data_IF_722538420671
#
_entry.id   IF_722538420671
#
_cell.length_a   1.000
_cell.length_b   1.000
_cell.length_c   1.000
_cell.angle_alpha   90.00
_cell.angle_beta   90.00
_cell.angle_gamma   90.00
#
_symmetry.space_group_name_H-M   'P 1'
#
loop_
_entity.id
_entity.type
_entity.pdbx_description
1 polymer ?
#
# COMPACT_ATOMS: atom_id res chain seq x y z
N UNK A 1 1.82 5.31 13.71
CA UNK A 1 2.87 5.83 14.84
C UNK A 1 3.29 7.14 13.45
N UNK A 2 3.64 8.50 14.13
CA UNK A 2 4.51 9.07 13.59
C UNK A 2 5.72 9.14 14.00
N UNK A 3 6.16 8.79 14.97
CA UNK A 3 7.40 8.75 15.71
C UNK A 3 7.88 7.21 16.15
N UNK A 4 8.66 6.68 16.58
CA UNK A 4 9.11 5.47 16.78
C UNK A 4 8.93 5.06 18.27
N UNK A 5 8.73 3.87 18.40
CA UNK A 5 8.18 3.60 19.38
C UNK A 5 9.53 3.38 20.55
N UNK A 6 9.27 3.74 21.99
CA UNK A 6 10.41 3.39 22.91
C UNK A 6 10.83 2.10 23.09
N UNK A 7 10.22 0.99 22.89
CA UNK A 7 10.10 -0.32 22.82
C UNK A 7 11.66 -0.56 21.53
N UNK A 8 11.85 0.49 20.78
CA UNK A 8 12.71 -0.10 19.54
C UNK A 8 14.16 0.34 19.77
N UNK A 9 14.28 1.27 20.91
CA UNK A 9 15.78 2.28 21.32
C UNK A 9 16.04 1.27 22.59
N UNK A 10 15.14 0.70 23.67
CA UNK A 10 15.52 -0.10 24.51
C UNK A 10 15.99 -1.78 24.01
N UNK A 11 15.08 -2.37 22.89
CA UNK A 11 15.43 -3.33 22.50
C UNK A 11 17.09 -3.31 21.23
N UNK A 12 17.25 -2.31 20.73
CA UNK A 12 18.70 -1.95 20.46
C UNK A 12 20.02 -2.20 21.33
N UNK A 13 19.52 -1.80 22.45
CA UNK A 13 20.10 -1.29 23.88
C UNK A 13 20.48 -3.11 23.91
N UNK A 14 19.41 -3.66 24.38
CA UNK A 14 19.29 -4.88 24.96
C UNK A 14 20.00 -6.04 24.57
N UNK A 15 19.78 -6.22 23.03
CA UNK A 15 19.68 -6.71 21.98
C UNK A 15 21.41 -6.59 21.10
N UNK A 16 22.06 -5.15 21.49
CA UNK A 16 23.22 -4.62 20.95
C UNK A 16 22.84 -5.03 19.12
N UNK A 17 21.72 -4.54 18.77
CA UNK A 17 21.77 -4.66 17.10
C UNK A 17 22.27 -3.65 16.49
N UNK A 18 22.72 -4.21 15.56
CA UNK A 18 24.31 -3.27 14.87
C UNK A 18 23.39 -2.97 13.62
N UNK A 19 21.96 -3.71 13.23
CA UNK A 19 21.17 -3.19 12.52
C UNK A 19 19.72 -2.56 12.46
N UNK A 20 19.40 -1.08 12.12
CA UNK A 20 18.24 -1.13 12.38
C UNK A 20 17.24 -0.07 11.26
N UNK A 21 16.70 -1.15 10.59
CA UNK A 21 15.69 -0.78 9.20
C UNK A 21 14.25 -0.16 10.07
N UNK A 22 13.62 1.18 9.61
CA UNK A 22 12.74 1.73 9.65
C UNK A 22 12.22 2.39 8.65
N UNK A 23 12.31 1.65 7.27
CA UNK A 23 11.79 1.73 6.08
C UNK A 23 10.44 1.81 5.82
N UNK A 24 10.05 2.56 4.82
CA UNK A 24 8.67 2.48 4.60
C UNK A 24 7.66 2.94 5.75
N UNK A 25 8.13 3.70 6.86
CA UNK A 25 7.50 4.18 8.22
C UNK A 25 6.77 5.46 7.62
N UNK A 26 5.34 5.72 7.71
CA UNK A 26 5.36 7.00 8.14
C UNK A 26 6.09 8.11 9.09
N UNK A 27 7.23 7.80 9.34
CA UNK A 27 7.85 8.96 10.34
C UNK A 27 8.40 9.93 10.33
N UNK A 28 8.10 10.93 10.81
CA UNK A 28 8.06 12.26 10.88
C UNK A 28 9.60 12.51 11.52
N UNK A 29 10.18 12.30 12.70
CA UNK A 29 10.96 12.34 13.74
C UNK A 29 11.35 10.72 14.60
N UNK A 30 12.88 11.60 14.91
CA UNK A 30 13.20 10.10 15.24
C UNK A 30 13.69 11.05 16.92
N UNK A 31 13.13 11.63 17.51
CA UNK A 31 13.62 12.42 18.90
C UNK A 31 12.06 11.87 19.71
N UNK A 32 10.85 11.56 19.21
CA UNK A 32 9.92 11.05 19.52
C UNK A 32 9.75 10.12 20.68
N UNK A 33 11.02 8.89 20.11
CA UNK A 33 10.95 7.48 20.50
C UNK A 33 12.07 6.95 21.52
N UNK A 34 12.67 8.20 22.13
CA UNK A 34 14.05 7.54 23.45
C UNK A 34 15.25 8.81 22.81
N UNK A 35 16.63 8.13 23.55
CA UNK A 35 17.35 8.66 23.01
C UNK A 35 18.36 7.82 22.47
N UNK A 36 19.18 8.78 21.11
CA UNK A 36 19.55 8.64 19.94
C UNK A 36 21.30 7.96 20.47
N UNK A 37 21.44 8.24 21.89
CA UNK A 37 22.37 7.38 22.29
C UNK A 37 22.53 6.35 23.12
N UNK A 38 21.31 5.42 23.36
CA UNK A 38 20.80 4.12 23.42
C UNK A 38 21.29 3.39 22.03
N UNK A 39 21.53 3.94 20.86
CA UNK A 39 21.72 3.56 19.75
C UNK A 39 23.50 3.27 19.35
N UNK A 40 24.25 3.80 20.04
CA UNK A 40 25.92 3.70 19.79
C UNK A 40 26.34 2.43 19.10
N UNK A 41 25.97 2.13 19.17
CA UNK A 41 26.57 0.95 18.73
C UNK A 41 26.13 -0.04 17.30
N UNK A 42 24.90 1.12 16.41
CA UNK A 42 24.46 0.69 15.21
C UNK A 42 25.29 1.24 14.07
N UNK A 43 25.66 -0.35 13.21
CA UNK A 43 26.69 0.04 12.29
C UNK A 43 25.79 0.36 11.06
N UNK A 44 24.47 0.18 11.34
CA UNK A 44 23.28 0.13 9.75
C UNK A 44 22.13 1.22 9.90
N UNK A 45 21.99 2.23 9.92
CA UNK A 45 20.54 2.68 10.26
C UNK A 45 20.12 2.98 8.81
N UNK A 46 18.78 1.83 8.45
CA UNK A 46 18.34 2.57 7.42
C UNK A 46 16.94 3.28 7.55
N UNK A 47 16.22 4.75 6.89
CA UNK A 47 15.05 5.16 7.41
C UNK A 47 14.80 5.64 5.94
N UNK A 48 14.99 4.71 4.68
CA UNK A 48 13.99 5.45 3.45
C UNK A 48 12.77 5.72 3.34
N UNK A 49 12.10 5.65 2.51
CA UNK A 49 10.71 6.06 2.13
C UNK A 49 10.03 6.54 3.47
N UNK A 50 10.47 7.23 4.47
CA UNK A 50 9.77 7.72 5.26
C UNK A 50 9.19 9.47 5.04
N UNK A 51 9.37 10.24 6.19
CA UNK A 51 8.65 11.86 5.91
C UNK A 51 9.17 12.97 6.67
N UNK A 52 10.48 12.73 6.98
CA UNK A 52 11.80 13.13 7.96
C UNK A 52 11.96 14.43 6.89
N UNK A 53 11.50 15.69 7.83
CA UNK A 53 11.68 17.09 7.11
C UNK A 53 12.87 17.32 7.50
N UNK A 54 13.52 17.06 8.78
CA UNK A 54 15.05 17.29 9.50
C UNK A 54 15.84 15.99 10.08
N UNK A 55 16.75 15.88 10.06
CA UNK A 55 17.22 14.61 11.25
C UNK A 55 17.74 15.59 12.30
N UNK A 56 17.79 14.64 13.19
CA UNK A 56 18.05 15.02 14.90
C UNK A 56 19.54 15.48 15.01
N UNK A 57 19.92 16.84 15.71
CA UNK A 57 21.46 17.46 16.31
C UNK A 57 22.00 15.85 16.46
N UNK A 58 21.20 15.07 17.25
CA UNK A 58 21.58 14.17 18.28
C UNK A 58 22.13 12.64 17.54
N UNK A 59 22.18 13.25 16.24
CA UNK A 59 22.23 11.71 15.13
C UNK A 59 23.84 11.48 15.12
N UNK A 60 24.66 12.28 15.86
CA UNK A 60 26.28 12.72 15.42
C UNK A 60 26.77 11.49 16.67
N UNK A 61 25.64 11.43 18.07
CA UNK A 61 26.05 9.97 18.99
C UNK A 61 26.34 8.41 18.65
N UNK A 62 25.78 8.52 16.91
CA UNK A 62 25.97 7.24 16.53
C UNK A 62 27.14 6.67 15.91
N UNK A 63 27.72 6.86 16.65
CA UNK A 63 30.05 6.79 16.31
C UNK A 63 30.12 5.94 15.91
N UNK A 64 29.53 4.59 15.19
CA UNK A 64 29.63 3.37 14.82
C UNK A 64 29.15 3.26 13.69
N UNK A 65 28.38 4.24 13.14
CA UNK A 65 27.65 4.08 11.82
C UNK A 65 28.42 4.00 10.75
N UNK A 66 27.95 3.03 10.04
CA UNK A 66 28.79 2.55 8.34
C UNK A 66 28.04 3.21 7.59
N UNK A 67 26.83 2.66 8.26
CA UNK A 67 25.59 2.92 6.30
C UNK A 67 24.49 3.61 7.27
N UNK A 68 24.23 5.09 6.25
CA UNK A 68 22.86 5.98 6.64
C UNK A 68 22.40 6.06 5.26
N UNK A 69 21.11 5.25 5.38
CA UNK A 69 20.30 5.40 3.72
C UNK A 69 18.67 6.20 4.88
N UNK A 70 18.78 7.72 4.13
CA UNK A 70 17.55 8.20 4.26
C UNK A 70 17.24 8.81 2.61
N UNK A 71 17.03 7.86 2.29
CA UNK A 71 16.85 8.39 0.82
C UNK A 71 14.74 8.22 0.81
N UNK A 72 14.64 8.77 -0.32
CA UNK A 72 12.70 9.04 -0.49
C UNK A 72 12.40 9.57 0.90
N UNK A 73 13.01 11.06 1.38
CA UNK A 73 12.03 11.87 2.45
C UNK A 73 11.91 13.26 1.99
N UNK A 74 12.06 14.03 2.98
CA UNK A 74 11.62 15.48 2.91
C UNK A 74 12.51 16.48 3.20
N UNK A 75 14.17 15.76 3.46
CA UNK A 75 15.14 16.23 4.00
C UNK A 75 15.39 17.61 2.86
N UNK A 76 15.84 18.75 3.83
CA UNK A 76 15.70 20.25 3.27
C UNK A 76 17.39 20.32 3.14
N UNK A 77 17.82 20.11 4.49
CA UNK A 77 19.19 20.31 5.44
C UNK A 77 19.70 19.19 6.03
N UNK A 78 20.76 18.54 6.42
CA UNK A 78 21.55 17.80 7.21
C UNK A 78 21.89 18.54 8.74
N UNK A 79 21.92 17.87 9.56
CA UNK A 79 22.16 19.06 10.68
C UNK A 79 23.17 18.77 10.84
N UNK A 80 24.31 20.01 11.71
CA UNK A 80 25.94 20.06 12.00
C UNK A 80 26.73 18.76 12.37
N UNK A 81 25.92 17.74 13.24
CA UNK A 81 26.13 16.64 13.95
C UNK A 81 26.36 15.60 12.73
N UNK A 82 26.20 15.68 11.86
CA UNK A 82 26.96 14.08 10.72
C UNK A 82 28.09 14.45 10.74
N UNK A 83 28.80 15.18 10.40
CA UNK A 83 29.92 15.86 10.77
C UNK A 83 30.96 14.17 11.86
N UNK A 84 30.25 14.18 12.22
CA UNK A 84 30.83 13.40 13.75
C UNK A 84 30.57 12.18 13.54
N UNK A 85 29.96 11.80 12.67
CA UNK A 85 29.94 10.33 12.01
C UNK A 85 31.27 9.71 11.31
N UNK A 86 32.48 9.39 12.54
CA UNK A 86 33.73 9.35 11.40
C UNK A 86 34.02 7.88 11.11
N UNK A 87 33.28 7.22 11.14
CA UNK A 87 33.21 5.83 10.48
C UNK A 87 31.98 5.46 9.41
N UNK A 88 31.15 6.79 9.08
CA UNK A 88 30.06 6.27 7.81
C UNK A 88 31.04 6.61 6.51
N UNK A 89 30.56 5.13 5.82
CA UNK A 89 31.19 4.92 4.61
C UNK A 89 30.10 4.97 3.36
N UNK A 90 28.42 5.20 3.53
CA UNK A 90 27.93 4.72 2.81
C UNK A 90 26.88 5.73 3.51
N UNK A 91 26.41 6.93 2.57
CA UNK A 91 25.51 7.78 2.57
C UNK A 91 24.23 8.08 1.93
N UNK A 92 23.29 7.53 1.57
CA UNK A 92 22.31 8.03 0.56
C UNK A 92 21.42 8.65 1.16
N UNK A 93 21.21 10.29 0.32
CA UNK A 93 20.40 10.91 0.49
C UNK A 93 19.35 11.10 -0.81
N UNK A 94 19.65 10.14 -1.89
CA UNK A 94 18.22 9.92 -2.72
C UNK A 94 17.06 10.29 -2.73
N UNK A 95 16.38 11.25 -3.48
CA UNK A 95 14.92 11.49 -3.46
C UNK A 95 14.38 12.17 -1.80
N UNK A 96 15.34 13.68 -2.14
CA UNK A 96 15.04 14.17 -0.79
C UNK A 96 15.39 15.97 -1.28
N UNK A 97 15.00 16.94 -0.59
CA UNK A 97 14.66 18.40 -1.14
C UNK A 97 15.66 19.29 -0.92
N UNK A 98 17.49 18.59 -0.44
CA UNK A 98 18.45 19.44 -0.21
C UNK A 98 18.33 20.66 -1.48
N UNK A 99 18.82 21.51 -1.00
CA UNK A 99 18.87 22.61 -1.82
C UNK A 99 20.26 23.06 -2.16
N UNK A 100 21.10 22.76 -0.95
CA UNK A 100 22.41 22.67 -0.85
C UNK A 100 23.08 21.72 -0.40
N UNK A 101 24.29 21.56 -1.04
CA UNK A 101 25.34 20.73 -0.57
C UNK A 101 25.41 20.96 0.57
N UNK A 102 25.53 19.77 1.80
CA UNK A 102 26.13 19.84 3.51
C UNK A 102 27.20 20.17 2.83
N UNK A 103 28.10 20.81 3.46
CA UNK A 103 29.42 21.03 3.49
C UNK A 103 29.85 20.62 4.85
N UNK A 104 29.16 19.75 5.46
CA UNK A 104 29.15 19.11 6.47
C UNK A 104 30.30 17.36 6.22
N UNK A 105 29.68 16.96 5.11
CA UNK A 105 30.43 15.65 4.69
C UNK A 105 31.71 15.86 4.06
N UNK A 106 31.88 16.78 3.24
CA UNK A 106 33.30 16.82 2.86
C UNK A 106 34.30 17.15 3.89
N UNK A 107 34.52 16.66 5.06
CA UNK A 107 35.62 16.32 5.88
C UNK A 107 35.08 15.14 6.28
N UNK A 108 34.99 13.62 5.88
CA UNK A 108 34.32 12.62 6.40
C UNK A 108 35.55 11.74 5.60
N UNK A 109 36.32 11.24 6.87
CA UNK A 109 37.71 10.63 6.01
C UNK A 109 37.30 9.20 5.11
N UNK A 110 36.14 8.83 5.56
CA UNK A 110 36.18 7.14 5.08
C UNK A 110 34.59 7.23 4.54
N UNK A 111 34.15 8.18 3.88
CA UNK A 111 32.88 8.04 2.98
C UNK A 111 33.22 7.98 1.77
N UNK A 112 32.76 6.43 1.72
CA UNK A 112 33.09 6.34 0.07
C UNK A 112 32.19 6.19 -1.20
N UNK A 113 30.64 6.61 -0.68
CA UNK A 113 29.48 6.26 -1.13
C UNK A 113 28.50 7.17 -1.02
N UNK A 114 28.57 8.45 -1.80
CA UNK A 114 27.66 9.25 -1.43
C UNK A 114 26.28 9.34 -3.27
N UNK A 115 25.11 9.14 -2.26
CA UNK A 115 24.33 9.63 -3.42
C UNK A 115 23.26 10.62 -2.73
N UNK A 116 22.96 11.75 -4.19
CA UNK A 116 22.60 12.91 -3.71
C UNK A 116 21.74 13.09 -4.77
N UNK A 117 21.52 11.75 -5.65
CA UNK A 117 20.58 12.01 -6.65
C UNK A 117 19.12 12.56 -6.84
N UNK A 118 18.38 13.07 -7.76
CA UNK A 118 16.95 13.45 -7.56
C UNK A 118 16.43 14.49 -6.31
N UNK A 119 17.97 15.74 -5.73
CA UNK A 119 17.73 16.70 -5.14
C UNK A 119 17.58 18.01 -6.16
N UNK A 120 17.25 18.92 -5.22
CA UNK A 120 17.22 20.13 -5.44
C UNK A 120 18.59 21.38 -5.82
N UNK A 121 19.89 20.38 -5.45
CA UNK A 121 21.04 20.59 -5.56
C UNK A 121 21.29 21.41 -6.99
N UNK A 122 22.13 22.49 -6.98
CA UNK A 122 22.53 23.21 -8.19
C UNK A 122 24.39 22.95 -7.72
N UNK A 123 24.42 23.23 -6.72
CA UNK A 123 25.98 23.50 -6.84
C UNK A 123 27.07 22.32 -6.16
N UNK A 124 27.83 22.03 -6.44
CA UNK A 124 28.75 21.12 -5.51
C UNK A 124 30.35 22.04 -4.35
N UNK A 125 30.27 21.95 -3.63
CA UNK A 125 31.41 22.27 -2.95
C UNK A 125 32.74 21.93 -3.42
N UNK A 126 33.99 22.94 -3.86
CA UNK A 126 35.13 22.68 -4.13
C UNK A 126 35.55 21.74 -2.72
N UNK A 127 35.08 22.41 -1.52
CA UNK A 127 35.52 21.44 -0.19
C UNK A 127 35.64 19.79 -0.57
N UNK A 128 34.39 19.44 -1.49
CA UNK A 128 34.07 18.12 -1.28
C UNK A 128 35.71 17.49 -2.16
N UNK A 129 36.61 17.66 -2.31
CA UNK A 129 38.11 17.38 -2.32
C UNK A 129 38.57 16.64 -1.33
N UNK A 130 37.98 17.18 -0.30
CA UNK A 130 38.44 16.56 1.20
C UNK A 130 38.45 15.37 1.22
N UNK A 131 37.25 14.83 0.76
CA UNK A 131 36.87 13.57 0.42
C UNK A 131 37.74 12.65 -0.18
N UNK A 132 38.77 12.19 0.54
CA UNK A 132 39.90 11.78 -0.61
C UNK A 132 38.98 10.50 -0.59
N UNK A 133 38.15 9.73 0.15
CA UNK A 133 37.62 8.23 0.31
C UNK A 133 36.45 7.73 -0.72
N UNK A 134 35.69 8.76 -1.64
CA UNK A 134 34.85 8.61 -2.18
C UNK A 134 35.25 7.92 -3.44
N UNK A 135 34.72 6.82 -3.68
CA UNK A 135 34.95 5.77 -4.39
C UNK A 135 33.35 6.21 -5.49
N UNK A 136 32.45 6.55 -5.06
CA UNK A 136 31.16 6.66 -5.86
C UNK A 136 30.31 7.74 -5.62
N UNK A 137 29.86 9.12 -6.27
CA UNK A 137 29.29 9.69 -6.41
C UNK A 137 27.96 9.87 -7.57
N UNK A 138 27.18 9.54 -6.48
CA UNK A 138 25.60 9.41 -7.81
C UNK A 138 24.87 11.02 -7.80
N UNK A 139 25.17 11.42 -9.01
CA UNK A 139 24.31 13.45 -8.92
C UNK A 139 23.39 12.94 -10.18
N UNK A 140 22.49 13.66 -10.19
CA UNK A 140 21.38 13.97 -10.99
C UNK A 140 22.09 15.33 -12.15
N UNK A 141 22.75 15.07 -13.41
CA UNK A 141 23.35 15.57 -14.62
C UNK A 141 22.37 16.71 -15.05
N UNK A 142 21.07 16.77 -14.84
CA UNK A 142 20.07 17.74 -15.53
C UNK A 142 19.89 19.31 -14.42
N UNK A 143 20.29 18.84 -13.55
CA UNK A 143 20.09 20.21 -12.71
C UNK A 143 20.94 21.07 -12.08
N UNK A 144 22.36 20.53 -12.30
CA UNK A 144 23.27 20.98 -11.83
C UNK A 144 24.15 22.33 -12.74
N UNK A 145 24.24 23.36 -12.27
CA UNK A 145 25.04 24.21 -12.88
C UNK A 145 26.36 24.16 -12.30
N UNK A 146 26.76 23.78 -11.34
CA UNK A 146 28.17 23.82 -11.26
C UNK A 146 28.50 22.41 -10.57
N UNK A 147 29.15 21.51 -10.99
CA UNK A 147 30.34 21.32 -11.88
C UNK A 147 28.90 21.77 -13.18
N UNK A 148 30.00 21.48 -14.26
CA UNK A 148 29.20 21.42 -15.46
C UNK A 148 28.65 20.00 -16.13
N UNK A 149 27.74 19.99 -16.87
CA UNK A 149 26.89 19.29 -16.99
C UNK A 149 27.81 17.91 -17.72
N UNK A 150 28.38 17.89 -18.72
CA UNK A 150 30.03 17.35 -19.17
C UNK A 150 30.74 16.92 -18.29
N UNK A 151 31.20 17.76 -16.92
CA UNK A 151 31.95 16.57 -16.16
C UNK A 151 31.13 15.54 -15.41
N UNK A 152 29.87 16.38 -15.50
CA UNK A 152 28.79 15.29 -14.00
C UNK A 152 28.41 14.18 -14.96
N UNK A 153 28.38 14.48 -16.47
CA UNK A 153 27.94 13.01 -17.11
C UNK A 153 28.79 11.84 -17.50
N UNK A 154 30.12 12.21 -16.80
CA UNK A 154 30.85 11.43 -16.65
C UNK A 154 30.80 10.60 -15.39
N UNK A 155 32.70 9.82 -15.22
CA UNK A 155 32.86 9.10 -14.26
C UNK A 155 33.25 10.20 -12.99
N UNK A 156 32.56 9.28 -11.46
CA UNK A 156 33.08 10.35 -10.02
C UNK A 156 34.59 10.49 -10.00
N UNK A 157 34.97 9.44 -10.68
CA UNK A 157 36.84 10.35 -10.74
C UNK A 157 36.79 11.13 -11.44
N UNK A 158 36.46 11.43 -12.24
CA UNK A 158 36.27 12.83 -13.66
C UNK A 158 36.03 14.31 -12.48
N UNK A 159 34.60 14.32 -12.08
CA UNK A 159 33.91 15.03 -11.17
C UNK A 159 35.12 15.25 -9.81
N UNK A 160 36.32 14.74 -9.47
CA UNK A 160 36.38 14.69 -8.08
C UNK A 160 37.84 15.51 -8.82
N UNK A 161 38.11 14.75 -9.79
CA UNK A 161 39.24 15.80 -10.61
C UNK A 161 38.96 16.94 -11.04
N UNK A 162 38.25 17.44 -11.76
CA UNK A 162 37.48 18.60 -11.72
C UNK A 162 37.57 19.82 -10.67
N UNK A 163 37.10 19.24 -9.20
CA UNK A 163 37.15 20.09 -8.15
C UNK A 163 38.47 20.12 -7.18
N UNK A 164 39.17 18.68 -6.95
CA UNK A 164 40.58 19.12 -6.67
C UNK A 164 41.18 19.90 -8.02
N UNK A 165 40.98 19.88 -9.51
CA UNK A 165 41.85 20.89 -10.02
C UNK A 165 41.76 22.61 -9.52
N UNK A 166 39.83 22.80 -9.39
CA UNK A 166 39.43 24.02 -8.69
C UNK A 166 39.95 24.54 -7.47
N UNK A 167 40.13 23.62 -7.10
CA UNK A 167 40.58 23.72 -5.41
C UNK A 167 42.30 23.51 -5.30
N UNK A 168 42.98 23.35 -6.32
CA UNK A 168 44.60 23.60 -6.58
C UNK A 168 44.84 22.61 -5.51
N UNK A 169 44.25 21.29 -5.36
CA UNK A 169 44.68 20.30 -4.59
C UNK A 169 44.66 19.15 -5.61
N UNK A 170 46.00 18.60 -5.21
CA UNK A 170 46.42 17.17 -6.61
C UNK A 170 45.26 15.95 -6.02
N UNK A 171 44.58 15.74 -6.89
CA UNK A 171 43.41 14.32 -6.88
C UNK A 171 44.07 12.98 -6.39
N UNK A 172 44.41 12.68 -5.52
CA UNK A 172 44.74 11.28 -5.32
C UNK A 172 43.59 10.41 -5.51
N UNK A 173 43.84 9.38 -5.88
CA UNK A 173 42.57 8.18 -6.34
C UNK A 173 42.40 7.89 -5.06
N UNK A 174 40.95 7.43 -4.87
CA UNK A 174 40.62 6.69 -3.80
C UNK A 174 41.78 5.22 -3.20
N UNK A 175 41.91 3.98 -3.68
CA UNK A 175 42.73 3.13 -4.27
C UNK A 175 44.43 3.87 -3.38
N UNK A 176 44.73 4.84 -3.59
CA UNK A 176 45.93 5.73 -2.88
C UNK A 176 45.76 6.04 -1.75
N UNK A 177 45.03 6.70 -1.62
CA UNK A 177 44.38 7.60 -0.14
C UNK A 177 44.37 6.74 0.48
N UNK A 178 44.35 5.74 0.45
CA UNK A 178 44.32 4.20 1.68
C UNK A 178 45.89 3.90 1.43
N UNK A 179 46.49 3.91 0.85
CA UNK A 179 47.62 3.76 0.94
C UNK A 179 48.87 4.57 1.88
N UNK A 180 48.13 6.33 1.75
CA UNK A 180 48.90 7.30 2.42
C UNK A 180 48.34 7.49 4.04
N UNK A 181 47.18 7.31 4.02
CA UNK A 181 46.59 7.85 5.11
C UNK A 181 46.94 7.12 6.81
N UNK A 182 47.88 6.35 6.31
CA UNK A 182 48.88 5.23 7.17
C UNK A 182 50.42 5.97 7.28
N UNK A 183 50.74 7.07 6.85
CA UNK A 183 52.03 7.54 6.59
C UNK A 183 51.94 8.63 7.20
N UNK A 184 51.21 8.88 8.61
CA UNK A 184 52.13 9.72 9.44
C UNK A 184 52.96 9.18 10.10
N UNK A 185 53.96 10.21 9.70
CA UNK A 185 55.11 9.20 10.08
C UNK A 185 55.92 8.96 11.12
N UNK A 186 55.72 7.84 11.46
CA UNK A 186 56.59 6.55 12.29
C UNK A 186 56.91 5.27 11.87
N UNK A 187 58.12 5.16 11.94
CA UNK A 187 59.07 3.83 11.19
C UNK A 187 58.67 2.83 10.32
N UNK A 188 59.58 2.28 9.51
CA UNK A 188 59.15 1.26 8.41
C UNK A 188 58.61 -0.13 8.84
N UNK A 189 58.88 -0.35 10.42
CA UNK A 189 58.44 -1.92 10.92
C UNK A 189 56.54 -1.36 10.95
N UNK A 190 56.07 -0.71 10.59
CA UNK A 190 54.67 -0.55 11.48
C UNK A 190 53.87 -0.66 9.89
N UNK A 191 53.94 -0.90 8.95
CA UNK A 191 53.70 -1.14 7.71
C UNK A 191 53.02 -2.42 7.62
N UNK A 192 53.19 -3.27 8.04
CA UNK A 192 52.21 -4.45 7.96
C UNK A 192 51.42 -4.64 9.01
N UNK A 193 51.12 -3.93 9.93
CA UNK A 193 50.54 -3.75 11.13
C UNK A 193 49.00 -3.06 10.54
N UNK A 194 49.53 -1.51 10.08
CA UNK A 194 48.22 -0.74 9.77
C UNK A 194 47.65 -1.63 8.34
N UNK A 195 48.98 -1.86 7.57
CA UNK A 195 47.91 -3.04 6.30
C UNK A 195 47.12 -3.79 6.83
N UNK A 196 47.40 -4.35 7.83
CA UNK A 196 46.63 -5.51 8.43
C UNK A 196 45.43 -5.41 9.06
N UNK A 197 45.97 -4.28 10.00
CA UNK A 197 44.34 -3.39 10.62
C UNK A 197 43.39 -3.25 9.06
N UNK A 198 43.86 -2.39 8.23
CA UNK A 198 43.37 -1.84 7.15
C UNK A 198 42.35 -3.15 6.92
N UNK A 199 43.20 -3.88 6.15
CA UNK A 199 42.47 -5.64 5.55
C UNK A 199 41.62 -5.64 5.63
N UNK A 200 42.00 -6.08 7.68
CA UNK A 200 40.84 -6.43 8.60
C UNK A 200 39.80 -5.36 8.47
N UNK A 201 39.82 -4.05 8.34
CA UNK A 201 38.70 -3.01 8.63
C UNK A 201 37.94 -2.70 7.40
N UNK A 202 38.52 -3.65 5.88
CA UNK A 202 37.86 -3.70 5.01
C UNK A 202 37.05 -4.86 4.57
N UNK A 203 37.47 -6.05 5.04
CA UNK A 203 36.76 -7.38 5.22
C UNK A 203 35.75 -6.80 5.90
N UNK A 204 35.74 -6.45 7.65
CA UNK A 204 34.84 -6.11 7.99
C UNK A 204 33.37 -5.45 7.71
N UNK A 205 34.15 -4.54 6.69
CA UNK A 205 32.93 -3.67 5.99
C UNK A 205 32.49 -4.28 4.86
N UNK A 206 33.04 -5.26 4.43
CA UNK A 206 32.45 -5.76 3.03
C UNK A 206 31.40 -6.86 3.65
N UNK A 207 31.81 -7.43 4.72
CA UNK A 207 31.12 -8.63 5.22
C UNK A 207 29.67 -7.57 5.87
N UNK A 208 30.35 -6.66 6.51
CA UNK A 208 28.95 -5.82 6.99
C UNK A 208 28.21 -5.44 5.67
N UNK A 209 28.66 -4.81 4.63
CA UNK A 209 27.69 -4.68 3.49
C UNK A 209 27.23 -6.15 3.22
N UNK A 210 27.19 -7.16 2.86
CA UNK A 210 27.36 -8.10 2.48
C UNK A 210 26.12 -9.08 3.39
N UNK A 211 25.69 -8.72 4.71
CA UNK A 211 25.41 -8.41 6.09
C UNK A 211 24.41 -7.65 6.00
N UNK A 212 24.39 -6.29 5.71
CA UNK A 212 22.73 -5.61 5.31
C UNK A 212 21.63 -5.88 3.95
N UNK A 213 22.67 -6.14 2.59
CA UNK A 213 22.25 -6.39 1.51
C UNK A 213 21.35 -7.71 1.55
N UNK A 214 21.76 -8.77 2.51
CA UNK A 214 21.47 -10.48 2.73
C UNK A 214 19.95 -9.84 3.61
N UNK A 215 20.33 -9.13 4.38
CA UNK A 215 18.92 -8.64 5.28
C UNK A 215 18.05 -8.17 4.67
N UNK A 216 18.20 -7.48 3.89
CA UNK A 216 17.69 -6.47 3.03
C UNK A 216 16.70 -7.48 2.20
N UNK A 217 17.53 -8.28 1.10
CA UNK A 217 17.06 -9.30 0.41
C UNK A 217 16.06 -10.27 1.25
N UNK A 218 16.20 -10.47 2.42
CA UNK A 218 15.55 -11.56 3.56
C UNK A 218 13.89 -11.09 3.47
N UNK A 219 14.40 -10.07 3.86
CA UNK A 219 12.84 -8.83 3.94
C UNK A 219 12.19 -8.49 3.23
N UNK A 220 12.50 -8.04 2.15
CA UNK A 220 11.62 -8.44 0.55
C UNK A 220 11.12 -9.71 0.06
N UNK A 221 11.86 -10.63 0.38
CA UNK A 221 11.03 -11.61 0.06
C UNK A 221 10.27 -12.22 0.76
N UNK A 222 10.36 -12.02 2.45
CA UNK A 222 9.39 -12.08 3.72
C UNK A 222 8.26 -11.36 3.28
N UNK A 223 8.56 -10.26 2.46
CA UNK A 223 7.15 -9.24 1.99
C UNK A 223 6.43 -10.06 0.63
N UNK A 224 7.22 -9.92 0.21
CA UNK A 224 6.56 -10.79 -1.36
C UNK A 224 5.71 -11.91 -0.93
N UNK A 225 5.77 -12.83 -0.06
CA UNK A 225 5.61 -14.30 0.29
C UNK A 225 3.71 -13.62 1.01
N UNK A 226 3.95 -12.75 1.89
CA UNK A 226 3.15 -12.37 2.86
C UNK A 226 1.97 -11.64 2.11
N UNK A 227 2.77 -10.60 1.04
CA UNK A 227 1.58 -10.09 -0.26
C UNK A 227 0.39 -10.83 -1.23
N UNK A 228 1.42 -12.15 -1.63
CA UNK A 228 1.23 -13.21 -2.54
C UNK A 228 0.01 -13.74 -1.39
N UNK A 229 0.50 -14.33 -0.08
CA UNK A 229 -0.83 -14.94 0.39
C UNK A 229 -2.20 -14.02 1.07
N UNK A 230 -1.74 -12.47 1.08
CA UNK A 230 -2.83 -11.85 1.20
C UNK A 230 -3.43 -11.61 0.25
N UNK A 231 -3.24 -11.93 -1.00
CA UNK A 231 -3.81 -12.05 -2.77
C UNK A 231 -4.55 -12.86 -3.27
N UNK A 232 -3.81 -13.93 -2.91
CA UNK A 232 -4.48 -15.44 -2.77
C UNK A 232 -5.84 -15.66 -1.65
N UNK A 233 -5.54 -14.81 -0.29
CA UNK A 233 -7.00 -14.98 0.28
C UNK A 233 -7.90 -14.29 -0.07
N UNK A 234 -7.58 -13.05 -0.55
CA UNK A 234 -8.98 -12.24 -1.65
C UNK A 234 -9.40 -12.67 -2.18
N UNK A 235 -8.32 -13.58 -3.15
CA UNK A 235 -9.09 -14.43 -4.44
C UNK A 235 -10.02 -15.13 -4.48
N UNK A 236 -9.55 -15.88 -2.67
CA UNK A 236 -10.42 -17.15 -2.66
C UNK A 236 -12.09 -16.34 -2.23
N UNK A 237 -11.98 -15.43 -1.31
CA UNK A 237 -12.81 -14.61 -0.96
C UNK A 237 -14.03 -14.54 -1.82
N UNK A 238 -13.12 -13.60 -3.00
CA UNK A 238 -13.98 -12.98 -3.77
C UNK A 238 -14.44 -14.42 -5.13
N UNK A 239 -14.65 -15.75 -5.18
CA UNK A 239 -14.51 -17.14 -5.61
C UNK A 239 -15.70 -17.33 -4.82
N UNK A 240 -15.70 -17.17 -3.60
CA UNK A 240 -16.47 -17.68 -2.71
C UNK A 240 -17.97 -16.79 -2.72
N UNK A 241 -17.68 -15.36 -2.91
CA UNK A 241 -18.59 -14.13 -2.87
C UNK A 241 -19.42 -14.61 -4.19
N UNK A 242 -18.95 -14.97 -5.75
CA UNK A 242 -19.55 -15.09 -7.03
C UNK A 242 -19.80 -16.70 -6.75
N UNK A 243 -19.62 -17.58 -6.27
CA UNK A 243 -20.62 -18.64 -6.42
C UNK A 243 -21.84 -18.08 -5.21
N UNK A 244 -21.76 -17.90 -4.26
CA UNK A 244 -22.52 -17.14 -3.26
C UNK A 244 -24.23 -16.27 -4.36
N UNK A 245 -23.63 -15.61 -4.68
CA UNK A 245 -24.19 -14.58 -5.42
C UNK A 245 -24.96 -15.58 -6.86
N UNK A 246 -23.86 -16.54 -7.44
CA UNK A 246 -24.68 -17.31 -8.64
C UNK A 246 -25.73 -18.26 -8.16
N UNK A 247 -25.55 -18.87 -6.66
CA UNK A 247 -26.63 -19.66 -6.04
C UNK A 247 -28.02 -18.82 -6.05
N UNK A 248 -27.48 -17.41 -5.10
CA UNK A 248 -28.45 -16.79 -4.79
C UNK A 248 -29.20 -15.88 -6.13
N UNK A 249 -28.91 -15.97 -7.42
CA UNK A 249 -29.26 -15.81 -8.44
C UNK A 249 -30.41 -17.32 -9.16
N UNK A 250 -29.58 -18.33 -9.03
CA UNK A 250 -30.29 -19.04 -9.15
C UNK A 250 -31.65 -19.30 -8.71
N UNK A 251 -31.63 -19.19 -7.57
CA UNK A 251 -32.91 -19.44 -6.16
C UNK A 251 -33.85 -18.21 -6.57
N UNK A 252 -33.49 -16.82 -6.45
CA UNK A 252 -34.38 -15.82 -7.52
C UNK A 252 -34.94 -16.42 -8.48
N UNK A 253 -34.22 -16.80 -9.13
CA UNK A 253 -34.71 -17.08 -10.86
C UNK A 253 -36.10 -18.67 -10.64
N UNK A 254 -35.57 -19.22 -9.63
CA UNK A 254 -36.72 -20.82 -9.48
C UNK A 254 -38.02 -20.14 -8.09
N UNK A 255 -37.64 -19.06 -7.43
CA UNK A 255 -38.64 -18.32 -6.71
C UNK A 255 -39.53 -17.52 -7.76
N UNK A 256 -39.22 -17.11 -8.35
CA UNK A 256 -39.92 -16.54 -9.45
C UNK A 256 -40.56 -16.95 -10.60
N UNK A 257 -40.36 -18.63 -11.08
CA UNK A 257 -40.70 -19.24 -11.58
C UNK A 257 -41.99 -20.27 -11.06
N UNK A 258 -41.81 -20.68 -9.45
CA UNK A 258 -42.71 -21.10 -8.99
C UNK A 258 -43.77 -19.83 -8.27
N UNK A 259 -43.56 -18.54 -8.36
CA UNK A 259 -44.39 -17.73 -8.07
C UNK A 259 -45.26 -17.63 -9.55
N UNK A 260 -44.65 -17.67 -10.57
CA UNK A 260 -45.68 -17.59 -11.72
C UNK A 260 -46.02 -18.47 -11.92
N UNK A 261 -45.92 -19.88 -12.03
CA UNK A 261 -46.81 -20.67 -11.63
C UNK A 261 -47.72 -20.90 -10.54
N UNK A 262 -47.66 -20.45 -9.71
CA UNK A 262 -48.96 -20.47 -8.75
C UNK A 262 -49.81 -19.12 -9.10
N UNK A 263 -49.23 -17.89 -9.94
CA UNK A 263 -50.45 -17.52 -10.19
C UNK A 263 -51.17 -17.72 -11.42
N UNK A 264 -50.33 -18.52 -12.14
CA UNK A 264 -50.81 -19.31 -13.69
C UNK A 264 -52.51 -20.38 -12.52
N UNK A 265 -51.72 -21.20 -12.02
CA UNK A 265 -53.12 -21.89 -11.77
C UNK A 265 -54.34 -21.52 -10.86
N UNK A 266 -53.85 -20.14 -9.97
CA UNK A 266 -54.82 -19.33 -9.07
C UNK A 266 -55.85 -18.57 -10.08
N UNK A 267 -55.21 -18.39 -11.09
CA UNK A 267 -56.22 -17.76 -12.35
C UNK A 267 -56.80 -18.84 -13.38
N UNK A 268 -56.33 -19.90 -13.82
CA UNK A 268 -56.92 -21.14 -13.99
C UNK A 268 -58.48 -21.59 -13.02
N UNK A 269 -58.19 -21.58 -11.58
CA UNK A 269 -58.94 -22.22 -11.34
C UNK A 269 -60.07 -21.16 -11.02
N UNK A 270 -59.59 -19.72 -10.79
CA UNK A 270 -60.58 -18.80 -10.70
C UNK A 270 -61.30 -18.71 -11.80
N UNK A 271 -61.18 -18.87 -12.96
CA UNK A 271 -61.45 -19.05 -14.21
C UNK A 271 -62.87 -20.25 -14.23
N UNK A 272 -61.96 -21.46 -13.65
CA UNK A 272 -63.13 -22.74 -13.72
C UNK A 272 -64.20 -22.42 -12.52
N UNK A 273 -63.96 -22.09 -11.29
CA UNK A 273 -65.16 -21.04 -10.36
C UNK A 273 -65.81 -20.47 -11.35
N UNK A 274 -65.26 -19.64 -11.84
CA UNK A 274 -66.51 -18.67 -12.35
C UNK A 274 -67.36 -19.51 -13.71
N UNK A 275 -66.72 -19.91 -14.43
CA UNK A 275 -67.42 -21.23 -15.35
C UNK A 275 -68.66 -21.83 -14.77
N UNK A 276 -68.56 -22.21 -13.28
CA UNK A 276 -68.99 -23.24 -12.84
C UNK A 276 -70.34 -22.29 -12.23
N UNK A 277 -69.83 -21.11 -11.47
CA UNK A 277 -71.06 -20.24 -11.11
C UNK A 277 -71.93 -19.53 -12.27
N UNK A 278 -71.55 -19.66 -13.10
CA UNK A 278 -72.36 -18.96 -14.75
C UNK A 278 -73.29 -20.13 -15.01
N UNK A 279 -72.42 -21.58 -15.13
CA UNK A 279 -73.61 -22.64 -15.22
C UNK A 279 -74.43 -22.89 -14.11
N UNK A 280 -74.54 -22.64 -12.72
CA UNK A 280 -75.07 -22.79 -11.89
C UNK A 280 -75.86 -21.87 -12.01
N UNK A 281 -75.79 -20.36 -12.29
CA UNK A 281 -77.04 -19.35 -12.11
C UNK A 281 -77.68 -19.51 -13.70
N UNK A 282 -77.11 -20.25 -14.97
CA UNK A 282 -77.93 -20.88 -16.01
C UNK A 282 -79.47 -22.11 -15.42
N UNK A 283 -78.50 -22.49 -14.83
CA UNK A 283 -79.80 -23.83 -14.48
C UNK A 283 -80.86 -23.34 -13.32
N UNK A 284 -80.20 -21.97 -12.72
CA UNK A 284 -81.47 -21.20 -11.92
C UNK A 284 -82.23 -20.28 -12.38
N UNK A 285 -81.95 -19.92 -13.34
CA UNK A 285 -82.53 -18.83 -14.47
C UNK A 285 -83.53 -20.22 -15.43
N UNK A 286 -83.38 -21.20 -15.43
CA UNK A 286 -84.12 -22.04 -15.83
C UNK A 286 -85.30 -22.42 -15.22
N UNK A 287 -84.68 -22.82 -14.40
CA UNK A 287 -85.49 -23.81 -12.78
C UNK A 287 -86.56 -22.21 -12.43
N UNK A 288 -86.46 -21.18 -12.27
CA UNK A 288 -87.00 -20.08 -12.48
C UNK A 288 -88.14 -19.56 -13.56
N UNK A 289 -87.68 -20.13 -14.19
CA UNK A 289 -88.51 -19.76 -15.79
C UNK A 289 -89.38 -21.12 -15.55
N UNK A 290 -89.28 -22.60 -15.78
CA UNK A 290 -90.38 -23.28 -15.20
C UNK A 290 -91.03 -22.95 -14.66
N UNK A 291 -90.98 -22.90 -12.95
CA UNK A 291 -91.67 -22.24 -12.14
C UNK A 291 -92.47 -21.55 -12.46
N UNK A 292 -92.53 -20.12 -12.94
CA UNK A 292 -93.14 -19.22 -13.68
C UNK A 292 -93.97 -19.71 -14.73
N UNK A 293 -93.83 -20.36 -15.48
CA UNK A 293 -94.79 -21.20 -16.75
C UNK A 293 -95.62 -22.13 -15.70
N UNK A 294 -94.91 -22.89 -14.78
CA UNK A 294 -96.05 -23.68 -13.71
C UNK A 294 -97.04 -22.44 -13.10
N UNK A 295 -96.55 -21.54 -12.35
CA UNK A 295 -97.40 -21.26 -11.73
C UNK A 295 -98.20 -19.79 -13.08
N UNK A 296 -97.94 -19.54 -13.76
CA UNK A 296 -98.89 -19.00 -14.61
C UNK A 296 -99.75 -19.98 -15.32
N UNK A 297 -99.60 -21.57 -15.23
CA UNK A 297 -100.86 -22.31 -15.66
C UNK A 297 -101.49 -22.36 -14.61
N UNK A 298 -101.20 -22.36 -13.56
CA UNK A 298 -102.12 -22.32 -12.38
C UNK A 298 -102.87 -21.41 -12.03
N UNK A 299 -102.94 -20.05 -12.68
CA UNK A 299 -103.06 -19.10 -12.96
C UNK A 299 -104.64 -19.00 -13.98
N UNK A 300 -104.07 -19.90 -14.89
CA UNK A 300 -105.00 -19.68 -16.05
C UNK A 300 -106.25 -20.84 -15.83
N UNK A 301 -105.92 -21.81 -15.05
CA UNK A 301 -106.61 -22.76 -14.52
C UNK A 301 -107.26 -22.27 -13.20
N UNK A 302 -107.00 -21.44 -12.25
CA UNK A 302 -107.70 -20.69 -11.70
C UNK A 302 -109.28 -20.13 -12.24
N UNK A 303 -108.37 -18.87 -13.21
CA UNK A 303 -109.26 -18.09 -13.98
C UNK A 303 -110.37 -18.79 -14.50
N UNK A 304 -110.21 -19.79 -15.12
CA UNK A 304 -111.32 -21.08 -16.22
C UNK A 304 -112.19 -21.50 -15.23
N UNK A 305 -111.21 -21.96 -14.25
CA UNK A 305 -112.46 -22.33 -12.66
C UNK A 305 -113.27 -21.68 -12.79
N UNK A 306 -113.09 -20.17 -12.41
CA UNK A 306 -113.42 -18.72 -12.16
C UNK A 306 -114.87 -18.32 -13.38
N UNK A 307 -114.34 -18.29 -14.44
CA UNK A 307 -115.53 -18.47 -15.53
C UNK A 307 -116.45 -19.40 -15.40
N UNK A 308 -116.05 -20.88 -15.59
CA UNK A 308 -117.14 -21.75 -15.43
C UNK A 308 -117.76 -21.96 -14.12
N UNK A 309 -117.41 -21.62 -12.81
CA UNK A 309 -118.39 -21.04 -11.62
C UNK A 309 -119.47 -19.83 -12.13
N UNK A 310 -118.88 -18.39 -13.15
CA UNK A 310 -120.14 -17.56 -13.40
C UNK A 310 -120.87 -18.14 -14.26
N UNK A 311 -120.25 -19.10 -15.02
CA UNK A 311 -121.47 -19.88 -16.14
C UNK A 311 -122.71 -20.67 -15.42
N UNK A 312 -122.09 -20.97 -14.50
CA UNK A 312 -123.25 -22.54 -14.07
C UNK A 312 -124.07 -21.20 -12.99
N UNK A 313 -123.47 -20.27 -12.59
CA UNK A 313 -124.67 -19.28 -11.97
C UNK A 313 -125.19 -18.40 -12.36
N UNK A 314 -125.43 -18.19 -13.64
CA UNK A 314 -125.63 -17.96 -15.15
C UNK A 314 -127.14 -19.10 -15.36
N UNK A 315 -126.83 -20.10 -15.25
CA UNK A 315 -127.23 -21.38 -15.67
C UNK A 315 -128.74 -21.98 -14.43
N UNK A 316 -127.96 -21.39 -12.98
CA UNK A 316 -128.59 -21.36 -12.02
C UNK A 316 -129.51 -20.73 -11.96
N UNK A 317 -129.54 -19.20 -12.51
CA UNK A 317 -130.63 -17.92 -12.61
C UNK A 317 -131.54 -18.14 -13.85
N UNK A 318 -131.47 -19.39 -14.80
CA UNK A 318 -132.26 -19.45 -15.81
C UNK A 318 -133.36 -20.79 -15.76
N UNK A 319 -133.17 -21.14 -14.39
CA UNK A 319 -134.08 -22.35 -14.08
C UNK A 319 -135.59 -21.68 -13.21
#
# INVERSE_FOLDING_TARGET
MLEVPEGVYAMCKILQKQVLLLNDNALRDLVGGGDLADLADLTVLDLHGNHFKTLPDNIGCLQHLQVLDVSNNKLKHLPDSISKLKHLQTLKLRENRLKTFPDQVCGMPYLRTLDISHNEIRSLPTKLCGNRALETLVLDSSHMEYPSRDVCEKSTADVMMFLCKEAGVGYEHPSKYWYQAGKGGYSVAADSEAKRQFALMESQYNEGLQAYQSVLDKKRAEVEELQRAMQAEHTAQAELAARAAENHRSLLSSIKLNSDQDTFDLAELSKQRAAEKTEFLKYLSDFEAGAGSLLAQIQDYTAKAKETEELLEEMEKAR
#
